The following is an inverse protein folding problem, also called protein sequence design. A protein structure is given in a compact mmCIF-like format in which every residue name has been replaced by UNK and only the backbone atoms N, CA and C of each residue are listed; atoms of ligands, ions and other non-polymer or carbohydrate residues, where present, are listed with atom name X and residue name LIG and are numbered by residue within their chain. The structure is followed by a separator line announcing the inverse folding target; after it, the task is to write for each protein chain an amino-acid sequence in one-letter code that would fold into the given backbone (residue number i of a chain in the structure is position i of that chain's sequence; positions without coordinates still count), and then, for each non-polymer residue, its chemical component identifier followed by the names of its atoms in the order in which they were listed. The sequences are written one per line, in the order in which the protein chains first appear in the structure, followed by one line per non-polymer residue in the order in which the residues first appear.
data_IF_643266273344
#
_entry.id   IF_643266273344
#
_cell.length_a   1.000
_cell.length_b   1.000
_cell.length_c   1.000
_cell.angle_alpha   90.00
_cell.angle_beta   90.00
_cell.angle_gamma   90.00
#
_symmetry.space_group_name_H-M   'P 1'
#
loop_
_entity.id
_entity.type
_entity.pdbx_description
1 polymer ?
#
# COMPACT_ATOMS: atom_id res chain seq x y z
N UNK A 1 -1.34 13.37 15.88
CA UNK A 1 -1.66 13.05 14.64
C UNK A 1 -2.60 12.38 14.47
N UNK A 2 -3.42 12.19 13.83
CA UNK A 2 -4.64 11.27 13.95
C UNK A 2 -4.52 10.17 12.60
N UNK A 3 -4.23 8.89 12.89
CA UNK A 3 -4.30 8.20 11.63
C UNK A 3 -5.30 7.35 11.52
N UNK A 4 -6.02 6.99 10.31
CA UNK A 4 -7.63 6.63 10.05
C UNK A 4 -6.41 5.29 9.61
N UNK A 5 -6.78 4.00 9.63
CA UNK A 5 -6.77 2.63 8.86
C UNK A 5 -8.32 1.92 8.80
N UNK A 6 -8.02 1.57 7.49
CA UNK A 6 -9.38 0.82 6.22
C UNK A 6 -9.09 0.01 5.94
N UNK A 7 -9.83 -0.59 5.69
CA UNK A 7 -9.77 -1.76 4.47
C UNK A 7 -10.22 -1.05 2.89
N UNK A 8 -9.57 -1.10 1.91
CA UNK A 8 -9.17 0.07 1.22
C UNK A 8 -10.11 -0.59 -0.08
N UNK A 9 -11.15 -0.41 -0.66
CA UNK A 9 -11.36 -1.31 -2.08
C UNK A 9 -11.94 -0.28 -3.14
N UNK A 10 -10.59 -0.19 -4.01
CA UNK A 10 -10.19 0.16 -5.11
C UNK A 10 -8.75 1.43 -4.56
N UNK A 11 -7.70 1.08 -3.86
CA UNK A 11 -6.41 1.79 -4.10
C UNK A 11 -6.09 2.12 -5.37
N UNK A 12 -6.15 3.52 -5.70
CA UNK A 12 -5.83 4.13 -6.90
C UNK A 12 -4.31 3.81 -7.36
N UNK A 13 -3.64 2.76 -8.26
CA UNK A 13 -2.11 2.64 -8.72
C UNK A 13 -1.36 3.66 -8.79
N UNK A 14 -1.89 5.10 -9.06
CA UNK A 14 -0.93 6.15 -8.76
C UNK A 14 -0.66 6.66 -7.26
N UNK A 15 -1.50 6.55 -6.08
CA UNK A 15 -1.67 6.93 -4.47
C UNK A 15 -0.26 5.81 -4.36
N UNK A 16 -0.39 4.26 -4.70
CA UNK A 16 0.29 3.42 -4.58
C UNK A 16 1.46 3.27 -4.87
N UNK A 17 1.81 3.49 -6.19
CA UNK A 17 3.67 4.09 -6.37
C UNK A 17 4.16 5.50 -5.94
N UNK A 18 3.40 6.44 -5.39
CA UNK A 18 3.51 7.84 -4.86
C UNK A 18 4.21 7.29 -3.61
N UNK A 19 3.17 6.18 -2.37
CA UNK A 19 3.84 5.50 -1.19
C UNK A 19 4.43 4.98 -1.24
N UNK A 20 5.10 3.77 -2.53
CA UNK A 20 6.18 3.47 -2.75
C UNK A 20 7.60 4.22 -2.96
N UNK A 21 7.38 5.27 -3.61
CA UNK A 21 8.70 6.06 -4.45
C UNK A 21 8.99 7.11 -2.86
N UNK A 22 8.18 7.27 -1.73
CA UNK A 22 7.95 7.88 -0.54
C UNK A 22 8.41 7.13 0.42
N UNK A 23 8.38 6.30 0.38
CA UNK A 23 9.05 4.63 0.99
C UNK A 23 10.22 4.62 1.10
N UNK A 24 10.97 4.76 -0.69
CA UNK A 24 11.69 4.12 -0.84
C UNK A 24 11.69 2.73 -1.29
N UNK A 25 10.89 2.23 -1.38
CA UNK A 25 10.48 0.41 -1.85
C UNK A 25 10.32 0.34 -3.35
N UNK A 26 9.98 1.51 -4.27
CA UNK A 26 10.03 2.10 -5.36
C UNK A 26 11.16 1.16 -6.04
N UNK A 27 12.46 1.32 -5.55
CA UNK A 27 13.84 0.25 -5.98
C UNK A 27 13.59 -1.27 -6.25
N UNK A 28 12.29 -2.06 -5.23
CA UNK A 28 12.48 -3.31 -5.49
C UNK A 28 10.68 -3.41 -6.18
N UNK A 29 9.84 -2.18 -6.91
CA UNK A 29 8.46 -2.56 -7.53
C UNK A 29 8.65 -2.19 -8.75
N UNK A 30 7.81 -2.75 -9.64
CA UNK A 30 8.03 -2.57 -10.99
C UNK A 30 6.53 -0.92 -11.29
N UNK A 31 7.37 0.00 -10.60
CA UNK A 31 6.88 1.38 -10.66
C UNK A 31 7.08 2.30 -12.45
N UNK A 32 7.42 2.08 -12.96
CA UNK A 32 8.12 2.35 -13.97
C UNK A 32 6.78 1.42 -15.32
N UNK A 33 6.03 0.30 -14.41
CA UNK A 33 5.84 -0.56 -15.35
C UNK A 33 3.60 -0.27 -14.89
N UNK A 34 3.20 0.79 -15.26
CA UNK A 34 1.83 1.34 -14.85
C UNK A 34 0.94 -0.04 -14.93
N UNK A 35 0.74 -0.62 -15.97
CA UNK A 35 -0.21 -1.95 -16.06
C UNK A 35 0.26 -3.51 -15.27
N UNK A 36 1.42 -2.96 -14.97
CA UNK A 36 1.79 -4.19 -13.86
C UNK A 36 1.36 -3.55 -12.20
N UNK A 37 1.26 -2.60 -11.84
CA UNK A 37 0.92 -1.81 -10.69
C UNK A 37 -0.45 -1.75 -10.61
N UNK A 38 -1.32 -1.88 -11.69
CA UNK A 38 -2.78 -1.67 -11.91
C UNK A 38 -3.03 -3.25 -11.44
N UNK A 39 -2.59 -4.19 -12.25
CA UNK A 39 -2.99 -5.63 -11.88
C UNK A 39 -2.52 -5.84 -10.25
N UNK A 40 -1.17 -5.78 -9.61
CA UNK A 40 -1.38 -5.47 -8.31
C UNK A 40 -1.69 -5.52 -7.41
N UNK A 41 -2.39 -3.94 -7.66
CA UNK A 41 -3.70 -3.51 -6.98
C UNK A 41 -4.96 -4.20 -7.10
N UNK A 42 -5.21 -4.47 -7.88
CA UNK A 42 -6.78 -5.02 -8.55
C UNK A 42 -7.04 -6.15 -7.73
N UNK A 43 -5.53 -7.27 -8.15
CA UNK A 43 -5.77 -8.76 -7.94
C UNK A 43 -5.35 -8.81 -6.22
N UNK A 44 -5.14 -7.90 -5.65
CA UNK A 44 -5.09 -7.91 -3.77
C UNK A 44 -6.22 -8.48 -3.13
N UNK A 45 -5.67 -9.50 -2.42
CA UNK A 45 -7.14 -9.87 -2.10
C UNK A 45 -7.14 -8.92 -0.46
N UNK A 46 -6.64 -8.61 0.21
CA UNK A 46 -6.58 -7.54 1.18
C UNK A 46 -5.84 -6.40 0.82
N UNK A 47 -6.44 -4.98 0.90
CA UNK A 47 -5.53 -3.85 1.29
C UNK A 47 -5.68 -3.19 2.13
N UNK A 48 -5.42 -2.87 3.33
CA UNK A 48 -5.28 -1.91 4.51
C UNK A 48 -4.79 -0.48 3.99
N UNK A 49 -5.01 0.76 4.26
CA UNK A 49 -4.45 1.82 4.06
C UNK A 49 -4.51 2.74 5.37
N UNK A 50 -3.26 3.16 5.75
CA UNK A 50 -3.00 4.57 6.58
C UNK A 50 -3.10 5.88 6.02
N UNK A 51 -4.33 6.31 6.58
CA UNK A 51 -4.64 8.04 5.71
C UNK A 51 -4.18 8.44 7.13
N UNK A 52 -3.69 9.89 7.07
CA UNK A 52 -3.44 11.23 8.24
C UNK A 52 -4.64 12.09 7.92
N UNK A 53 -4.88 12.90 8.89
CA UNK A 53 -5.83 13.68 8.79
C UNK A 53 -6.85 14.39 7.53
N UNK A 54 -5.86 14.63 6.71
CA UNK A 54 -6.03 15.49 5.65
C UNK A 54 -6.60 14.29 4.24
N UNK A 55 -6.09 12.62 4.93
CA UNK A 55 -6.95 11.87 3.66
C UNK A 55 -6.01 11.19 3.10
N UNK A 56 -4.98 12.43 3.11
CA UNK A 56 -3.59 11.59 2.10
C UNK A 56 -2.63 9.92 2.68
N UNK A 57 -2.73 9.10 1.60
CA UNK A 57 -2.15 8.28 2.03
C UNK A 57 -0.86 8.06 2.57
N UNK A 58 -0.54 7.42 3.87
CA UNK A 58 0.79 7.73 4.57
C UNK A 58 1.71 6.41 5.00
N UNK A 59 0.58 4.84 4.40
CA UNK A 59 1.07 3.91 4.42
C UNK A 59 -0.09 2.92 4.05
N UNK A 60 0.20 1.63 3.04
CA UNK A 60 -0.24 0.94 2.56
C UNK A 60 -0.10 -0.70 3.08
N UNK A 61 -0.64 -1.67 2.95
CA UNK A 61 -0.48 -3.15 3.74
C UNK A 61 -1.20 -3.93 2.35
N UNK A 62 -0.49 -4.57 1.51
CA UNK A 62 -1.04 -5.34 0.74
C UNK A 62 -0.95 -6.92 0.55
N UNK A 63 -1.85 -7.32 0.95
CA UNK A 63 -1.69 -8.83 1.01
C UNK A 63 -2.51 -10.27 0.36
N UNK A 64 -1.83 -11.02 0.01
CA UNK A 64 -2.82 -12.31 -0.68
C UNK A 64 -3.15 -13.64 0.34
N UNK A 65 -4.45 -13.87 0.34
CA UNK A 65 -4.71 -14.43 1.29
C UNK A 65 -6.07 -15.36 1.43
N UNK A 66 -5.68 -16.45 2.15
CA UNK A 66 -6.87 -17.51 2.24
C UNK A 66 -8.52 -17.04 2.90
N UNK A 67 -8.17 -16.15 3.68
CA UNK A 67 -9.37 -16.45 4.69
C UNK A 67 -9.17 -17.15 6.04
N UNK A 68 -8.29 -18.02 6.11
CA UNK A 68 -8.70 -19.17 6.84
C UNK A 68 -7.10 -19.32 7.57
N UNK A 69 -6.22 -19.48 6.58
CA UNK A 69 -5.28 -20.11 6.89
C UNK A 69 -3.80 -19.33 6.96
N UNK A 70 -3.82 -18.92 5.82
CA UNK A 70 -2.08 -18.50 5.35
C UNK A 70 -3.32 -17.02 4.49
N UNK A 71 -2.04 -15.81 4.84
CA UNK A 71 -1.36 -14.75 4.53
C UNK A 71 -0.39 -14.15 3.93
N UNK A 72 -0.05 -13.95 2.99
CA UNK A 72 1.03 -13.33 2.34
C UNK A 72 0.98 -11.90 2.03
N UNK A 73 1.91 -11.97 2.96
CA UNK A 73 1.77 -9.69 3.13
C UNK A 73 2.94 -9.29 2.20
N UNK A 74 2.50 -9.04 0.71
CA UNK A 74 3.56 -8.69 -0.29
C UNK A 74 4.35 -6.86 -0.06
N UNK A 75 3.63 -6.40 0.09
CA UNK A 75 4.18 -5.29 0.34
C UNK A 75 3.69 -4.40 2.28
N UNK A 76 4.58 -3.69 2.88
CA UNK A 76 4.25 -3.11 4.11
C UNK A 76 4.95 -1.75 4.06
N UNK A 77 4.50 -0.77 3.76
CA UNK A 77 5.48 0.43 3.96
C UNK A 77 4.66 1.76 4.34
N UNK A 78 5.72 2.56 5.03
CA UNK A 78 5.24 3.99 5.34
C UNK A 78 5.61 4.89 5.11
N UNK A 79 5.27 6.10 4.94
CA UNK A 79 6.15 7.55 4.36
C UNK A 79 6.70 8.11 5.45
N UNK A 80 5.78 7.70 7.06
CA UNK A 80 6.67 8.90 7.93
C UNK A 80 8.17 8.42 8.43
N UNK A 81 9.30 9.15 8.23
CA UNK A 81 10.16 8.73 8.95
C UNK A 81 9.82 9.06 10.22
N UNK A 82 10.15 8.06 10.92
CA UNK A 82 10.39 8.17 12.63
C UNK A 82 11.78 8.57 12.73
N UNK A 83 11.97 9.48 13.57
CA UNK A 83 13.61 9.78 13.89
C UNK A 83 13.48 9.06 15.00
N UNK A 84 14.52 7.67 15.45
CA UNK A 84 15.10 7.06 16.10
C UNK A 84 15.98 7.62 16.85
#
# INVERSE_FOLDING_TARGET
MTIAYAIEDGLEPEEFIDVLKRSGLDARRPVDKPDVIQGMVDNADLTITARDSDGRLIGVARSVTDFAYCCYLSDLEKTLKEEI
#
